data_IF_867488641765
#
_entry.id   IF_867488641765
#
_cell.length_a   1.000
_cell.length_b   1.000
_cell.length_c   1.000
_cell.angle_alpha   90.00
_cell.angle_beta   90.00
_cell.angle_gamma   90.00
#
_symmetry.space_group_name_H-M   'P 1'
#
loop_
_entity.id
_entity.type
_entity.pdbx_description
1 polymer ?
#
# COMPACT_ATOMS: atom_id res chain seq x y z
N UNK A 1 48.94 46.36 47.87
CA UNK A 1 47.76 46.82 47.07
C UNK A 1 47.75 46.20 45.56
N UNK A 2 47.10 45.19 45.85
CA UNK A 2 47.02 43.81 44.58
C UNK A 2 45.70 44.18 44.54
N UNK A 3 45.40 44.40 43.01
CA UNK A 3 43.84 44.25 41.87
C UNK A 3 43.85 43.08 41.31
N UNK A 4 43.07 42.11 42.07
CA UNK A 4 42.44 41.15 41.24
C UNK A 4 41.62 41.26 40.40
N UNK A 5 41.53 40.74 38.96
CA UNK A 5 41.15 41.09 37.79
C UNK A 5 39.95 39.80 37.93
N UNK A 6 38.63 39.80 38.08
CA UNK A 6 38.06 38.80 38.49
C UNK A 6 37.24 38.46 36.76
N UNK A 7 37.95 37.20 35.58
CA UNK A 7 36.83 36.89 34.53
C UNK A 7 35.38 36.11 34.94
N UNK A 8 34.61 36.65 34.48
CA UNK A 8 33.27 36.22 34.46
C UNK A 8 33.51 35.60 33.30
N UNK A 9 33.36 34.00 32.98
CA UNK A 9 32.54 33.10 32.28
C UNK A 9 31.16 32.89 32.09
N UNK A 10 30.69 33.92 30.96
CA UNK A 10 29.29 33.50 30.10
C UNK A 10 29.09 31.74 29.70
N UNK A 11 28.55 31.04 30.02
CA UNK A 11 28.44 29.81 29.44
C UNK A 11 26.70 30.06 29.20
N UNK A 12 27.20 29.57 27.30
CA UNK A 12 26.15 29.70 26.61
C UNK A 12 25.95 28.25 26.83
N UNK A 13 24.29 28.14 27.53
CA UNK A 13 23.41 26.83 27.61
C UNK A 13 22.61 26.61 25.74
N UNK A 14 23.27 26.16 25.18
CA UNK A 14 22.45 26.04 23.89
C UNK A 14 21.30 24.82 24.03
N UNK A 15 20.30 25.36 24.35
CA UNK A 15 19.17 24.50 24.74
C UNK A 15 18.74 24.18 23.15
N UNK A 16 19.20 22.53 23.28
CA UNK A 16 18.91 22.00 22.40
C UNK A 16 17.23 21.37 22.54
N UNK A 17 16.31 21.77 21.81
CA UNK A 17 14.84 21.34 22.02
C UNK A 17 15.01 19.73 21.00
N UNK A 18 15.62 18.92 21.53
CA UNK A 18 15.19 17.62 21.17
C UNK A 18 13.48 17.31 21.63
N UNK A 19 12.52 17.16 20.44
CA UNK A 19 11.56 16.56 20.16
C UNK A 19 11.30 15.38 20.71
N UNK A 20 10.62 15.02 21.62
CA UNK A 20 10.34 13.64 22.32
C UNK A 20 10.40 12.52 21.14
N UNK A 21 10.73 11.81 21.13
CA UNK A 21 11.15 10.35 20.07
C UNK A 21 9.70 10.08 19.63
N UNK A 22 8.54 9.84 20.60
CA UNK A 22 7.23 9.24 19.97
C UNK A 22 6.66 10.58 19.12
N UNK A 23 7.02 12.10 18.94
CA UNK A 23 5.94 12.72 18.54
C UNK A 23 6.43 12.74 16.96
N UNK A 24 7.55 12.21 16.11
CA UNK A 24 8.18 11.87 15.08
C UNK A 24 7.61 10.20 14.64
N UNK A 25 7.54 9.30 15.74
CA UNK A 25 7.11 7.72 15.28
C UNK A 25 5.27 7.79 14.75
N UNK A 26 4.74 9.18 15.41
CA UNK A 26 3.46 9.62 15.27
C UNK A 26 2.89 9.89 13.38
N UNK A 27 4.35 10.68 13.02
CA UNK A 27 4.45 10.96 11.62
C UNK A 27 4.86 10.25 10.49
N UNK A 28 5.09 9.12 10.93
CA UNK A 28 5.20 7.75 9.82
C UNK A 28 4.80 6.65 8.99
N UNK A 29 4.30 7.06 7.76
CA UNK A 29 3.76 6.46 7.07
C UNK A 29 4.15 5.82 5.80
N UNK A 30 5.46 4.55 6.06
CA UNK A 30 6.72 4.80 5.11
C UNK A 30 6.67 4.41 4.05
N UNK A 31 5.47 3.05 4.01
CA UNK A 31 5.10 2.14 2.83
C UNK A 31 3.71 1.97 2.19
N UNK A 32 3.34 1.31 1.81
CA UNK A 32 2.36 1.03 1.00
C UNK A 32 1.61 -0.01 2.39
N UNK A 33 0.07 0.82 2.81
CA UNK A 33 -0.51 0.42 3.85
C UNK A 33 0.40 0.91 5.84
N UNK A 34 1.37 1.46 5.51
CA UNK A 34 1.88 2.42 6.88
C UNK A 34 2.97 0.72 7.35
N UNK A 35 3.22 1.25 8.29
CA UNK A 35 4.00 0.33 9.43
C UNK A 35 3.78 -1.41 9.22
N UNK A 36 4.19 -2.34 8.69
CA UNK A 36 4.29 -3.89 8.37
C UNK A 36 3.52 -3.73 7.85
N UNK A 37 2.86 -2.97 6.70
CA UNK A 37 1.65 -2.77 5.95
C UNK A 37 0.23 -3.11 6.43
N UNK A 38 0.24 -2.95 8.19
CA UNK A 38 -0.85 -3.32 8.61
C UNK A 38 -2.26 -2.56 8.05
N UNK A 39 -2.04 -1.40 7.53
CA UNK A 39 -3.07 -0.28 7.75
C UNK A 39 -3.87 0.08 9.00
N UNK A 40 -2.98 -0.12 10.26
CA UNK A 40 -3.92 0.31 11.13
C UNK A 40 -2.93 2.08 11.98
N UNK A 41 -3.39 2.66 12.43
CA UNK A 41 -2.57 3.75 13.19
C UNK A 41 -3.45 3.77 14.63
N UNK A 42 -2.46 3.89 15.85
CA UNK A 42 -3.06 4.17 17.03
C UNK A 42 -2.49 5.37 17.97
N UNK A 43 -3.62 6.22 18.30
CA UNK A 43 -3.61 7.28 19.48
C UNK A 43 -4.00 8.14 17.99
N UNK A 44 -4.11 8.26 16.81
CA UNK A 44 -4.19 9.09 15.53
C UNK A 44 -5.12 10.70 15.94
N UNK A 45 -6.51 10.44 16.79
CA UNK A 45 -7.24 11.04 16.92
C UNK A 45 -7.64 11.46 15.38
N UNK A 46 -7.95 11.09 14.75
CA UNK A 46 -8.52 11.72 13.66
C UNK A 46 -9.87 11.96 13.78
N UNK A 47 -10.48 12.94 12.85
CA UNK A 47 -11.81 13.38 12.23
C UNK A 47 -12.87 12.10 12.65
N UNK A 48 -13.94 12.23 13.19
CA UNK A 48 -15.14 11.14 12.92
C UNK A 48 -15.99 11.65 12.10
N UNK A 49 -16.03 13.01 11.38
CA UNK A 49 -16.62 13.80 10.70
C UNK A 49 -15.50 14.58 9.79
N UNK A 50 -15.71 14.50 8.43
CA UNK A 50 -15.32 15.33 7.67
C UNK A 50 -15.77 15.50 6.21
N UNK A 51 -15.93 16.38 5.12
CA UNK A 51 -16.59 16.45 3.89
C UNK A 51 -15.75 16.93 2.90
N UNK A 52 -16.29 17.33 1.70
CA UNK A 52 -14.97 18.31 0.76
C UNK A 52 -14.61 19.31 1.77
N UNK A 53 -15.43 19.93 2.40
CA UNK A 53 -14.49 21.15 2.93
C UNK A 53 -14.57 21.24 4.07
N UNK A 54 -15.68 20.50 5.31
CA UNK A 54 -15.35 20.06 6.81
C UNK A 54 -13.90 19.44 6.86
N UNK A 55 -13.50 19.72 8.71
CA UNK A 55 -12.02 19.18 8.59
C UNK A 55 -11.55 18.72 7.62
N UNK A 56 -11.08 19.57 6.64
CA UNK A 56 -9.96 19.83 5.42
C UNK A 56 -9.05 21.13 6.24
N UNK A 57 -7.93 20.46 6.42
CA UNK A 57 -6.83 21.10 6.71
C UNK A 57 -6.43 22.07 5.76
N UNK A 58 -6.23 20.60 4.05
CA UNK A 58 -5.48 21.96 3.09
C UNK A 58 -5.90 20.33 1.57
N UNK A 59 -5.99 21.34 0.58
CA UNK A 59 -6.46 20.19 -0.55
C UNK A 59 -5.23 20.73 -1.45
N UNK A 60 -5.19 19.78 -2.28
CA UNK A 60 -4.14 20.07 -3.38
C UNK A 60 -3.98 19.14 -4.54
N UNK A 61 -4.74 19.95 -5.89
CA UNK A 61 -4.75 19.67 -7.08
C UNK A 61 -3.37 19.00 -7.52
N UNK A 62 -3.77 17.41 -8.06
CA UNK A 62 -2.29 17.27 -9.08
C UNK A 62 -2.47 16.72 -9.98
N UNK A 63 -1.52 17.82 -10.65
CA UNK A 63 -1.48 17.02 -12.32
C UNK A 63 -1.40 15.82 -12.87
N UNK A 64 -2.14 15.36 -13.71
CA UNK A 64 -2.22 14.23 -14.41
C UNK A 64 -3.10 12.73 -13.76
N UNK A 65 -2.77 11.29 -13.64
CA UNK A 65 -3.44 10.45 -12.83
C UNK A 65 -2.55 9.65 -12.31
N UNK A 66 -2.81 8.67 -11.04
CA UNK A 66 -2.16 7.90 -10.27
C UNK A 66 -2.56 7.70 -9.29
N UNK A 67 -2.42 6.61 -8.64
CA UNK A 67 -2.84 5.53 -7.66
C UNK A 67 -2.19 5.49 -6.29
N UNK A 68 -0.85 5.84 -6.61
CA UNK A 68 0.16 5.51 -5.73
C UNK A 68 -0.47 5.82 -4.21
N UNK A 69 -1.11 4.96 -2.97
CA UNK A 69 -1.33 5.89 -1.87
C UNK A 69 -0.24 6.81 -1.36
N UNK A 70 -0.48 7.76 -0.41
CA UNK A 70 1.14 8.97 0.09
C UNK A 70 1.63 8.28 1.32
N UNK A 71 2.72 8.45 0.93
CA UNK A 71 3.69 7.91 1.62
C UNK A 71 4.10 9.05 2.58
N UNK A 72 4.37 8.79 4.27
CA UNK A 72 4.99 10.01 5.02
C UNK A 72 5.79 9.83 5.77
N UNK A 73 6.92 10.53 5.58
CA UNK A 73 7.98 10.82 6.73
C UNK A 73 7.95 12.40 7.26
N UNK A 74 7.95 12.47 8.64
CA UNK A 74 8.27 13.44 9.25
C UNK A 74 7.32 14.64 8.82
N UNK A 75 8.00 15.92 8.00
CA UNK A 75 7.11 16.75 7.24
C UNK A 75 6.72 16.41 5.91
N UNK A 76 7.45 15.51 5.16
CA UNK A 76 7.31 15.10 3.46
C UNK A 76 6.49 14.09 3.24
N UNK A 77 5.58 14.63 2.30
CA UNK A 77 4.33 13.55 2.05
C UNK A 77 5.18 13.27 0.02
N UNK A 78 5.23 11.65 -0.20
CA UNK A 78 5.63 11.76 -1.65
C UNK A 78 4.44 10.95 -2.23
N UNK A 79 4.34 11.54 -3.39
CA UNK A 79 3.69 10.78 -4.39
C UNK A 79 4.10 10.62 -5.59
N UNK A 80 4.11 9.45 -6.66
CA UNK A 80 3.68 9.75 -7.98
C UNK A 80 2.49 10.01 -8.73
N UNK A 81 2.74 10.66 -10.15
CA UNK A 81 1.77 10.65 -11.05
C UNK A 81 2.50 11.14 -12.05
N UNK A 82 1.21 10.62 -13.58
CA UNK A 82 1.57 10.87 -14.68
C UNK A 82 0.89 11.52 -15.34
N UNK A 83 1.56 12.63 -16.30
CA UNK A 83 0.60 13.45 -17.08
C UNK A 83 0.72 12.93 -18.69
N UNK A 84 -0.60 12.93 -18.85
CA UNK A 84 -0.82 12.81 -20.56
C UNK A 84 -0.85 13.93 -21.12
N UNK A 85 0.04 14.16 -22.30
CA UNK A 85 0.37 15.41 -23.02
C UNK A 85 -1.28 15.44 -24.10
N UNK A 86 -1.73 14.47 -24.81
CA UNK A 86 -2.56 14.15 -25.74
C UNK A 86 -3.69 14.24 -24.83
N UNK A 87 -4.68 13.85 -25.73
CA UNK A 87 -6.30 13.32 -25.03
C UNK A 87 -6.39 12.31 -23.84
N UNK A 88 -6.89 12.46 -22.98
CA UNK A 88 -6.96 11.72 -22.17
C UNK A 88 -8.38 10.99 -21.61
N UNK A 89 -8.59 9.84 -21.62
CA UNK A 89 -10.26 9.62 -21.09
C UNK A 89 -9.75 9.53 -19.72
N UNK A 90 -11.10 9.82 -18.96
CA UNK A 90 -11.42 9.96 -17.73
C UNK A 90 -11.57 8.24 -17.40
N UNK A 91 -10.83 8.26 -15.53
CA UNK A 91 -11.28 6.54 -15.31
C UNK A 91 -12.79 7.05 -14.99
N UNK A 92 -13.11 5.79 -15.25
CA UNK A 92 -14.93 4.87 -14.77
C UNK A 92 -14.97 4.98 -13.32
N UNK A 93 -15.85 5.09 -12.85
CA UNK A 93 -16.51 4.24 -11.15
C UNK A 93 -16.83 3.18 -11.49
N UNK A 94 -16.68 2.41 -10.90
CA UNK A 94 -17.87 1.57 -10.96
C UNK A 94 -17.36 0.15 -10.94
N UNK A 95 -18.14 -0.94 -11.01
CA UNK A 95 -17.42 -2.25 -11.26
C UNK A 95 -18.44 -2.90 -12.75
N UNK A 96 -17.17 -3.26 -13.08
CA UNK A 96 -17.29 -3.83 -15.13
C UNK A 96 -16.88 -4.38 -15.17
N UNK A 97 -17.17 -5.49 -16.27
CA UNK A 97 -16.33 -6.36 -16.93
C UNK A 97 -15.84 -5.62 -18.11
N UNK A 98 -14.46 -5.51 -19.13
CA UNK A 98 -13.69 -5.44 -19.64
C UNK A 98 -12.95 -4.00 -19.11
N UNK A 99 -12.70 -3.07 -20.33
CA UNK A 99 -11.50 -2.41 -19.90
C UNK A 99 -10.12 -2.54 -20.09
N UNK A 100 -10.34 -3.94 -20.98
CA UNK A 100 -8.83 -4.75 -21.17
C UNK A 100 -8.35 -3.33 -22.16
N UNK A 101 -7.10 -3.24 -22.38
CA UNK A 101 -6.40 -2.62 -23.12
C UNK A 101 -5.32 -3.25 -23.79
N UNK A 102 -5.07 -3.98 -25.47
CA UNK A 102 -4.38 -4.71 -25.24
C UNK A 102 -3.21 -3.97 -26.22
N UNK A 103 -3.10 -2.48 -26.39
CA UNK A 103 -2.75 -1.39 -27.11
C UNK A 103 -2.34 -0.51 -26.19
N UNK A 104 -0.94 -0.45 -26.01
CA UNK A 104 -0.22 1.60 -25.13
C UNK A 104 -1.01 2.05 -26.09
N UNK A 105 -1.44 3.54 -25.18
CA UNK A 105 -1.67 4.66 -25.73
C UNK A 105 -0.35 4.96 -26.80
N UNK A 106 -0.62 6.23 -27.60
CA UNK A 106 0.25 6.37 -28.87
C UNK A 106 0.57 8.01 -28.52
N UNK A 107 0.01 8.84 -27.18
CA UNK A 107 0.25 9.92 -26.86
C UNK A 107 1.71 10.04 -25.85
N UNK A 108 2.39 10.64 -25.61
CA UNK A 108 3.41 10.82 -24.84
C UNK A 108 3.22 11.72 -23.46
N UNK A 109 3.52 10.53 -22.73
CA UNK A 109 3.01 10.59 -21.22
C UNK A 109 4.96 11.78 -20.30
N UNK A 110 4.18 12.04 -18.70
CA UNK A 110 5.23 12.29 -18.30
C UNK A 110 5.12 11.81 -17.14
N UNK A 111 6.23 10.94 -16.41
CA UNK A 111 6.29 10.34 -15.15
C UNK A 111 6.74 11.22 -14.58
N UNK A 112 6.57 11.29 -12.83
CA UNK A 112 7.13 12.48 -12.07
C UNK A 112 6.70 12.02 -10.84
N UNK A 113 7.59 12.46 -9.85
CA UNK A 113 7.79 11.92 -8.46
C UNK A 113 7.74 13.29 -7.74
N UNK A 114 6.55 13.25 -6.71
CA UNK A 114 6.45 14.44 -6.23
C UNK A 114 6.65 14.47 -4.50
N UNK A 115 6.71 15.68 -4.51
CA UNK A 115 6.85 15.61 -2.91
C UNK A 115 6.26 17.18 -1.98
N UNK A 116 5.57 17.03 -1.43
CA UNK A 116 4.72 17.87 -0.23
C UNK A 116 4.82 17.70 1.00
N UNK A 117 4.62 19.17 1.17
CA UNK A 117 4.96 19.84 2.67
C UNK A 117 3.62 19.22 3.71
N UNK A 118 3.58 18.58 4.26
CA UNK A 118 2.44 17.99 5.16
C UNK A 118 1.56 18.96 5.76
N UNK A 119 2.08 19.79 6.15
CA UNK A 119 1.42 21.05 7.13
C UNK A 119 0.79 21.78 5.91
N UNK A 120 0.94 21.68 4.69
CA UNK A 120 0.41 22.85 3.76
C UNK A 120 0.05 22.23 2.68
N UNK A 121 0.64 21.10 2.24
CA UNK A 121 -0.05 20.71 1.44
C UNK A 121 0.94 21.54 -0.18
N UNK A 122 2.06 22.07 0.41
CA UNK A 122 2.26 22.50 -0.69
C UNK A 122 3.68 21.88 -1.23
N UNK A 123 3.61 21.72 -3.02
CA UNK A 123 4.81 21.27 -3.83
C UNK A 123 6.17 21.66 -2.94
N UNK A 124 7.04 20.55 -2.29
CA UNK A 124 8.62 21.13 -2.01
C UNK A 124 9.12 20.70 -3.13
N UNK A 125 8.85 19.87 -4.11
CA UNK A 125 9.90 19.96 -5.37
C UNK A 125 8.53 18.58 -6.16
N UNK A 126 8.71 18.45 -7.38
CA UNK A 126 8.31 17.60 -8.32
C UNK A 126 9.69 17.64 -9.26
N UNK A 127 9.68 16.23 -9.99
CA UNK A 127 10.91 15.81 -10.90
C UNK A 127 9.90 14.51 -12.06
N UNK A 128 10.53 14.92 -12.94
CA UNK A 128 9.90 14.25 -13.84
C UNK A 128 11.19 13.41 -13.92
N UNK A 129 11.00 12.02 -14.13
CA UNK A 129 11.79 10.90 -14.19
C UNK A 129 11.52 10.38 -15.50
N UNK A 130 10.54 10.63 -16.53
CA UNK A 130 10.55 10.04 -17.78
C UNK A 130 9.73 10.63 -18.59
N UNK A 131 10.17 10.46 -19.70
CA UNK A 131 9.01 11.55 -20.88
C UNK A 131 9.29 10.39 -22.26
N UNK A 132 7.71 10.04 -22.67
CA UNK A 132 7.27 8.85 -23.69
C UNK A 132 6.48 8.45 -23.75
N UNK A 133 6.08 7.71 -24.73
CA UNK A 133 5.07 6.87 -25.26
C UNK A 133 5.10 6.03 -23.92
N UNK A 134 3.71 5.37 -23.46
CA UNK A 134 4.06 4.24 -22.20
C UNK A 134 4.53 2.85 -23.38
N UNK A 135 5.58 2.06 -22.85
CA UNK A 135 6.12 1.39 -23.28
C UNK A 135 5.08 -0.19 -22.90
N UNK A 136 3.98 -0.33 -22.74
CA UNK A 136 2.61 -0.90 -22.43
C UNK A 136 1.47 -0.25 -21.93
N UNK A 137 0.87 -1.04 -22.12
CA UNK A 137 -1.24 -0.78 -21.83
C UNK A 137 -1.26 -0.88 -20.39
N UNK A 138 -2.38 -0.09 -20.10
CA UNK A 138 -3.13 -0.65 -18.71
C UNK A 138 -4.49 -0.68 -18.71
N UNK A 139 -5.18 -1.44 -17.89
CA UNK A 139 -6.82 -1.32 -17.36
C UNK A 139 -6.90 -0.36 -17.38
N UNK A 140 -8.22 0.59 -17.73
CA UNK A 140 -9.48 1.98 -18.40
C UNK A 140 -9.15 2.65 -16.95
N UNK A 141 -9.37 1.93 -16.33
CA UNK A 141 -9.41 2.64 -14.22
C UNK A 141 -7.98 2.54 -14.25
N UNK A 142 -7.26 2.02 -14.13
CA UNK A 142 -5.67 1.84 -13.90
C UNK A 142 -5.08 3.28 -14.48
N UNK A 143 -3.81 3.80 -13.91
CA UNK A 143 -2.73 4.35 -13.91
C UNK A 143 -0.92 4.09 -14.40
N UNK A 144 -0.21 4.78 -15.01
CA UNK A 144 1.03 4.54 -15.29
C UNK A 144 1.62 4.48 -13.72
N UNK A 145 1.15 5.32 -12.57
CA UNK A 145 1.71 5.62 -11.27
C UNK A 145 0.72 5.04 -9.94
N UNK A 146 0.92 3.70 -9.83
CA UNK A 146 0.04 2.58 -9.25
C UNK A 146 0.62 2.66 -8.17
N UNK A 147 1.96 1.67 -8.23
CA UNK A 147 2.84 1.77 -7.52
C UNK A 147 3.15 2.86 -6.19
N UNK A 148 3.10 2.23 -5.09
CA UNK A 148 3.33 3.63 -3.76
C UNK A 148 4.86 3.31 -3.71
N UNK A 149 4.86 4.48 -3.19
CA UNK A 149 6.82 4.27 -2.79
C UNK A 149 7.36 3.96 -1.73
N UNK A 150 8.16 3.96 -1.03
CA UNK A 150 9.11 3.72 -0.23
C UNK A 150 9.77 4.08 0.69
N UNK A 151 10.11 4.44 1.73
CA UNK A 151 11.24 5.17 2.31
C UNK A 151 11.73 4.68 3.67
N UNK A 152 13.37 4.89 3.84
CA UNK A 152 13.92 4.83 4.63
C UNK A 152 14.23 6.21 5.80
N UNK A 153 13.87 6.78 5.27
CA UNK A 153 13.85 8.28 6.08
C UNK A 153 15.32 9.15 6.03
N UNK A 154 15.66 9.10 4.87
CA UNK A 154 17.26 9.31 4.16
C UNK A 154 16.36 9.93 2.68
N UNK A 155 15.97 8.71 2.43
CA UNK A 155 15.64 8.17 0.79
C UNK A 155 14.60 8.03 0.39
N UNK A 156 13.91 8.32 -0.51
CA UNK A 156 12.32 8.23 -1.02
C UNK A 156 12.52 7.13 -2.89
N UNK A 157 12.17 5.83 -2.98
CA UNK A 157 12.10 4.74 -3.79
C UNK A 157 10.90 5.21 -4.39
N UNK A 158 10.72 5.80 -5.77
CA UNK A 158 10.09 5.62 -6.67
C UNK A 158 9.73 4.17 -7.74
N UNK A 159 8.90 3.99 -7.94
CA UNK A 159 8.27 2.67 -8.78
C UNK A 159 7.64 2.89 -9.18
N UNK A 160 7.73 2.48 -10.91
CA UNK A 160 6.91 2.61 -12.16
C UNK A 160 7.41 1.34 -12.81
N UNK A 161 6.63 0.26 -12.65
CA UNK A 161 7.01 -1.08 -12.84
C UNK A 161 7.45 -1.49 -14.06
N UNK A 162 7.02 -0.86 -15.02
CA UNK A 162 7.10 -0.59 -16.29
C UNK A 162 8.76 -0.14 -17.19
N UNK A 163 8.67 0.93 -15.98
CA UNK A 163 9.94 2.01 -16.20
C UNK A 163 11.43 1.96 -15.81
N UNK A 164 11.12 1.54 -14.14
CA UNK A 164 12.16 1.46 -13.34
C UNK A 164 12.13 1.62 -12.18
N UNK A 165 12.64 1.88 -11.21
CA UNK A 165 13.08 2.64 -9.79
C UNK A 165 13.93 3.77 -9.49
N UNK A 166 13.45 4.71 -8.94
CA UNK A 166 14.22 6.28 -9.21
C UNK A 166 13.93 6.31 -7.63
N UNK A 167 15.50 6.49 -6.98
CA UNK A 167 15.79 6.80 -5.64
C UNK A 167 16.29 8.43 -5.61
N UNK A 168 15.33 9.41 -4.57
CA UNK A 168 15.61 10.60 -4.32
C UNK A 168 16.19 10.71 -2.93
N UNK A 169 16.73 11.34 -2.81
CA UNK A 169 16.85 11.93 -1.38
C UNK A 169 15.67 12.69 -0.88
N UNK A 170 15.42 14.00 -0.01
CA UNK A 170 14.07 14.44 0.54
C UNK A 170 14.57 15.81 -0.23
N UNK A 171 15.45 16.20 -0.93
CA UNK A 171 15.35 17.31 -1.20
C UNK A 171 15.32 17.32 -2.55
N UNK A 172 14.76 16.12 -2.94
CA UNK A 172 14.49 15.76 -4.68
C UNK A 172 15.51 15.44 -5.53
N UNK A 173 17.30 15.70 -4.80
CA UNK A 173 18.01 15.10 -5.73
C UNK A 173 18.37 13.63 -6.20
N UNK A 174 18.09 13.45 -7.29
CA UNK A 174 18.53 11.99 -7.84
C UNK A 174 19.48 11.41 -7.20
N UNK A 175 19.72 10.17 -6.33
CA UNK A 175 20.93 9.43 -6.38
C UNK A 175 21.24 8.42 -6.87
N UNK A 176 19.60 7.74 -7.75
CA UNK A 176 20.40 6.46 -8.77
C UNK A 176 18.95 6.39 -8.88
N UNK A 177 18.98 5.33 -10.65
CA UNK A 177 17.74 4.90 -11.21
C UNK A 177 18.52 3.60 -11.25
N UNK A 178 17.19 2.49 -11.49
CA UNK A 178 17.05 1.27 -11.94
C UNK A 178 16.36 0.96 -12.73
N UNK A 179 16.95 0.62 -13.97
CA UNK A 179 15.80 0.49 -15.26
C UNK A 179 15.06 -0.79 -15.19
N UNK A 180 13.77 -1.04 -15.60
CA UNK A 180 13.08 -1.77 -15.08
C UNK A 180 12.29 -2.47 -16.69
N UNK A 181 12.41 -3.51 -17.34
CA UNK A 181 12.16 -3.91 -18.51
C UNK A 181 10.24 -3.67 -18.58
N UNK A 182 9.92 -3.48 -19.45
CA UNK A 182 8.51 -3.32 -19.81
C UNK A 182 7.98 -4.91 -19.82
N UNK A 183 7.31 -5.34 -19.21
CA UNK A 183 6.83 -6.87 -19.56
C UNK A 183 5.07 -6.99 -19.45
N UNK A 184 4.86 -7.72 -20.51
CA UNK A 184 2.97 -8.01 -20.30
C UNK A 184 2.43 -8.11 -19.53
N UNK A 185 1.62 -7.88 -18.97
CA UNK A 185 0.35 -8.15 -17.83
C UNK A 185 -0.84 -8.51 -18.90
N UNK A 186 -1.32 -9.87 -17.89
CA UNK A 186 -2.61 -10.53 -17.94
C UNK A 186 -3.62 -8.90 -18.26
N UNK A 187 -3.95 -9.30 -19.43
CA UNK A 187 -5.18 -8.26 -20.17
C UNK A 187 -4.75 -6.92 -20.56
N UNK A 188 -3.77 -6.78 -20.12
CA UNK A 188 -3.03 -5.33 -20.80
C UNK A 188 -3.19 -4.31 -19.28
N UNK A 189 -3.53 -4.94 -18.07
CA UNK A 189 -4.12 -3.92 -16.99
C UNK A 189 -3.05 -3.58 -16.49
N UNK A 190 -1.54 -3.44 -17.14
CA UNK A 190 -0.75 -2.66 -16.49
C UNK A 190 0.06 -3.36 -15.01
N UNK A 191 1.06 -2.83 -14.63
CA UNK A 191 1.42 -3.03 -12.73
C UNK A 191 1.18 -2.15 -12.13
N UNK A 192 1.00 -2.29 -10.90
CA UNK A 192 0.87 -2.05 -9.64
C UNK A 192 1.55 -2.87 -7.96
N UNK A 193 2.48 -3.59 -8.38
CA UNK A 193 2.58 -4.17 -7.02
C UNK A 193 4.25 -3.09 -6.85
N UNK A 194 4.15 -2.86 -5.19
CA UNK A 194 5.00 -1.85 -4.93
C UNK A 194 5.89 -2.29 -4.72
N UNK A 195 7.64 -1.26 -4.41
CA UNK A 195 8.57 -2.21 -3.63
C UNK A 195 8.35 -2.30 -2.09
N UNK A 196 9.15 -2.99 -1.35
CA UNK A 196 9.62 -2.97 -0.18
C UNK A 196 10.67 -2.86 0.32
N UNK A 197 11.17 -2.50 1.52
CA UNK A 197 12.53 -1.99 1.81
C UNK A 197 12.80 -2.62 3.07
N UNK A 198 13.70 -2.99 3.50
CA UNK A 198 14.59 -3.73 4.38
C UNK A 198 15.87 -4.37 4.69
N UNK A 199 16.53 -4.13 6.22
CA UNK A 199 17.88 -4.31 5.83
C UNK A 199 18.86 -3.37 4.94
N UNK A 200 18.55 -2.20 4.66
CA UNK A 200 19.13 -1.32 3.16
C UNK A 200 19.08 -2.16 1.88
N UNK A 201 17.95 -2.98 1.87
CA UNK A 201 17.63 -3.41 0.48
C UNK A 201 16.36 -3.30 -0.38
N UNK A 202 16.23 -3.20 -1.09
CA UNK A 202 14.81 -2.89 -1.77
C UNK A 202 14.36 -3.89 -2.21
N UNK A 203 12.99 -4.82 -2.23
CA UNK A 203 12.98 -6.18 -2.57
C UNK A 203 11.72 -5.85 -3.44
N UNK A 204 11.80 -5.99 -5.02
CA UNK A 204 10.46 -5.64 -6.02
C UNK A 204 10.45 -7.08 -6.46
N UNK A 205 8.57 -7.48 -7.39
CA UNK A 205 8.42 -8.27 -7.57
C UNK A 205 7.85 -8.16 -8.88
N UNK A 206 8.20 -8.52 -9.89
CA UNK A 206 7.80 -8.61 -11.21
C UNK A 206 7.15 -9.81 -11.84
N UNK A 207 5.95 -9.86 -10.67
CA UNK A 207 5.13 -11.27 -12.03
C UNK A 207 4.21 -10.82 -13.07
N UNK A 208 4.52 -11.27 -14.18
CA UNK A 208 3.94 -10.99 -15.90
C UNK A 208 3.64 -12.40 -16.31
N UNK A 209 2.88 -12.17 -17.41
CA UNK A 209 2.94 -13.18 -18.74
C UNK A 209 4.48 -14.19 -19.33
N UNK A 210 5.23 -13.60 -18.93
CA UNK A 210 6.70 -13.96 -19.82
C UNK A 210 7.81 -14.53 -18.87
N UNK A 211 8.43 -13.67 -17.91
CA UNK A 211 9.46 -14.34 -17.05
C UNK A 211 8.81 -13.66 -16.00
N UNK A 212 8.42 -13.96 -14.74
CA UNK A 212 8.08 -13.49 -13.46
C UNK A 212 9.33 -13.39 -12.84
N UNK A 213 10.17 -12.37 -11.71
CA UNK A 213 11.05 -12.55 -11.01
C UNK A 213 10.83 -11.55 -9.60
N UNK A 214 11.74 -12.26 -8.96
CA UNK A 214 11.82 -11.18 -7.36
C UNK A 214 13.23 -10.83 -7.59
N UNK A 215 13.44 -9.61 -7.51
CA UNK A 215 14.51 -8.66 -7.74
C UNK A 215 15.46 -7.84 -5.82
N UNK A 216 16.30 -7.80 -5.79
CA UNK A 216 16.71 -7.37 -4.79
C UNK A 216 17.28 -6.30 -5.04
N UNK A 217 17.62 -5.07 -5.12
CA UNK A 217 18.52 -3.98 -5.43
C UNK A 217 19.41 -3.66 -3.69
N UNK A 218 20.09 -3.25 -4.03
CA UNK A 218 21.27 -1.95 -2.81
C UNK A 218 20.50 -1.02 -2.59
N UNK A 219 19.90 -0.65 -1.34
CA UNK A 219 19.03 0.76 -1.30
C UNK A 219 19.83 2.18 -1.39
N UNK A 220 21.21 1.92 -0.96
CA UNK A 220 22.05 3.32 -1.35
C UNK A 220 22.86 3.47 -2.71
N UNK A 221 22.55 2.77 -3.55
CA UNK A 221 23.18 2.22 -4.88
C UNK A 221 22.49 2.24 -6.40
N UNK A 222 21.19 1.87 -5.93
CA UNK A 222 20.74 0.77 -6.85
C UNK A 222 21.48 -0.10 -7.50
N UNK A 223 22.16 -0.74 -7.29
CA UNK A 223 22.74 -1.68 -8.29
C UNK A 223 22.10 -2.98 -7.67
N UNK A 224 21.68 -4.03 -8.62
CA UNK A 224 20.98 -5.36 -8.44
C UNK A 224 22.17 -6.25 -7.43
N UNK A 225 21.50 -6.82 -6.12
CA UNK A 225 22.24 -7.56 -5.79
C UNK A 225 22.32 -9.33 -5.74
N UNK A 226 20.68 -9.43 -6.75
CA UNK A 226 20.29 -10.63 -7.00
C UNK A 226 19.24 -10.56 -7.64
N UNK A 227 18.87 -11.68 -8.63
CA UNK A 227 17.38 -11.95 -9.25
C UNK A 227 17.22 -13.27 -9.18
N UNK A 228 15.38 -13.85 -8.40
CA UNK A 228 15.29 -14.88 -8.72
C UNK A 228 14.27 -14.80 -9.60
N UNK A 229 14.31 -16.14 -10.38
CA UNK A 229 13.06 -16.56 -11.26
C UNK A 229 12.05 -17.21 -10.79
N UNK A 230 10.84 -16.50 -10.95
CA UNK A 230 9.90 -17.40 -10.67
C UNK A 230 8.85 -17.87 -11.64
N UNK A 231 8.03 -19.16 -11.25
CA UNK A 231 7.10 -19.61 -11.81
C UNK A 231 5.65 -19.21 -12.10
N UNK A 232 5.56 -17.80 -11.66
CA UNK A 232 3.86 -17.42 -11.40
C UNK A 232 3.69 -16.36 -12.82
N UNK A 233 2.26 -16.08 -12.63
CA UNK A 233 2.17 -15.31 -13.65
C UNK A 233 1.46 -14.06 -12.89
N UNK A 234 0.97 -12.95 -13.70
CA UNK A 234 0.45 -11.65 -13.64
C UNK A 234 0.07 -11.25 -12.27
N UNK A 235 0.21 -11.13 -11.26
CA UNK A 235 -0.06 -10.36 -10.22
C UNK A 235 0.29 -8.90 -9.59
N UNK A 236 -0.40 -8.35 -8.67
CA UNK A 236 -0.41 -6.94 -8.71
C UNK A 236 -0.12 -7.03 -6.79
N UNK A 237 -0.21 -7.91 -6.51
CA UNK A 237 -0.15 -7.64 -4.53
C UNK A 237 1.37 -7.37 -4.35
N UNK A 238 1.99 -6.89 -3.59
CA UNK A 238 3.07 -6.43 -3.41
C UNK A 238 3.38 -6.86 -2.18
N UNK A 239 5.34 -7.26 -2.23
CA UNK A 239 5.99 -8.13 -1.03
C UNK A 239 5.80 -7.65 -0.13
N UNK A 240 5.58 -8.50 1.13
CA UNK A 240 5.92 -8.62 2.07
C UNK A 240 7.14 -8.97 3.12
N UNK A 241 8.21 -7.76 3.92
CA UNK A 241 9.00 -8.73 4.52
C UNK A 241 8.35 -9.47 5.60
N UNK A 242 7.91 -10.58 6.07
CA UNK A 242 7.62 -10.91 7.47
C UNK A 242 8.98 -10.97 8.92
N UNK A 243 8.93 -10.46 9.59
CA UNK A 243 10.37 -10.42 10.31
C UNK A 243 9.70 -11.38 11.75
N UNK A 244 9.88 -12.43 11.70
CA UNK A 244 9.68 -13.42 13.28
C UNK A 244 10.68 -13.85 14.25
N UNK A 245 10.74 -14.51 15.48
CA UNK A 245 11.54 -14.57 15.86
C UNK A 245 12.48 -16.10 15.35
N UNK A 246 12.12 -16.62 14.01
CA UNK A 246 13.07 -17.74 14.12
C UNK A 246 13.70 -17.08 12.52
N UNK A 247 13.35 -16.28 11.83
CA UNK A 247 13.89 -15.28 10.88
C UNK A 247 13.01 -14.38 10.31
N UNK A 248 13.62 -13.94 9.14
CA UNK A 248 13.00 -12.82 8.21
C UNK A 248 12.99 -13.36 6.95
N UNK A 249 11.53 -12.81 6.67
CA UNK A 249 11.29 -14.01 5.31
C UNK A 249 10.72 -12.99 4.01
N UNK A 250 10.94 -12.91 2.47
CA UNK A 250 9.89 -12.02 1.93
C UNK A 250 8.42 -13.06 0.93
N UNK A 251 7.57 -12.47 1.69
CA UNK A 251 6.32 -13.57 1.07
C UNK A 251 5.48 -12.64 0.11
N UNK A 252 5.02 -14.33 -1.23
CA UNK A 252 4.75 -12.99 -2.02
C UNK A 252 3.51 -13.94 -2.22
N UNK A 253 2.40 -13.19 -2.40
CA UNK A 253 1.42 -13.60 -3.08
C UNK A 253 0.93 -13.90 -4.55
N UNK A 254 0.73 -15.25 -4.90
CA UNK A 254 0.97 -15.32 -6.52
C UNK A 254 -0.36 -16.01 -6.80
N UNK A 255 -0.60 -15.75 -8.22
CA UNK A 255 -1.83 -16.76 -8.69
C UNK A 255 -1.58 -18.42 -9.10
N UNK A 256 -0.49 -18.64 -9.16
CA UNK A 256 -0.08 -20.18 -8.40
C UNK A 256 0.09 -20.58 -7.25
N UNK A 257 0.29 -19.64 -6.33
CA UNK A 257 0.08 -19.90 -5.05
C UNK A 257 0.70 -18.79 -3.70
N UNK A 258 1.29 -18.86 -2.81
CA UNK A 258 2.09 -18.40 -1.43
C UNK A 258 3.52 -18.78 -1.92
N UNK A 259 4.32 -18.05 -1.73
CA UNK A 259 5.68 -18.01 -1.64
C UNK A 259 6.55 -17.31 -0.68
N UNK A 260 7.57 -18.14 -0.16
CA UNK A 260 8.63 -17.39 0.89
C UNK A 260 9.87 -17.60 0.73
N UNK A 261 11.03 -16.41 0.92
CA UNK A 261 11.95 -16.26 0.04
C UNK A 261 12.83 -16.01 1.33
N UNK A 262 13.92 -16.21 1.49
CA UNK A 262 15.35 -15.55 2.25
C UNK A 262 15.49 -14.33 1.72
N UNK A 263 16.35 -13.52 2.77
CA UNK A 263 16.89 -12.69 2.49
C UNK A 263 17.64 -12.76 1.14
N UNK A 264 18.12 -13.40 0.92
CA UNK A 264 19.50 -14.35 -0.49
C UNK A 264 18.45 -15.14 -1.69
N UNK A 265 16.88 -14.75 -1.39
CA UNK A 265 16.10 -14.72 -2.81
C UNK A 265 16.31 -16.40 -2.90
N UNK A 266 16.38 -17.38 -1.82
CA UNK A 266 15.88 -18.36 -1.81
C UNK A 266 14.76 -18.86 -1.44
N UNK A 267 14.09 -20.03 -2.14
CA UNK A 267 12.72 -20.64 -1.99
C UNK A 267 13.25 -21.16 -0.52
N UNK A 268 11.96 -20.44 0.86
CA UNK A 268 11.93 -21.56 2.17
C UNK A 268 10.54 -22.24 1.68
N UNK A 269 9.71 -21.82 1.06
CA UNK A 269 8.48 -22.41 1.58
C UNK A 269 7.11 -22.30 0.80
N UNK A 270 6.85 -22.91 0.28
CA UNK A 270 5.63 -22.65 -0.61
C UNK A 270 4.31 -23.28 -0.77
N UNK A 271 2.96 -23.15 -1.15
CA UNK A 271 1.68 -23.54 -1.31
C UNK A 271 1.74 -24.00 -2.67
N UNK A 272 1.40 -25.10 -3.36
CA UNK A 272 0.48 -25.15 -4.57
C UNK A 272 -0.48 -25.09 -4.78
N UNK A 273 -0.86 -23.97 -6.00
CA UNK A 273 -2.60 -23.83 -6.10
C UNK A 273 -3.25 -22.67 -4.69
N UNK A 274 -4.61 -22.90 -4.95
CA UNK A 274 -5.57 -22.57 -3.70
C UNK A 274 -5.27 -21.16 -3.90
N UNK A 275 -4.90 -20.20 -4.62
CA UNK A 275 -4.91 -18.95 -4.46
C UNK A 275 -5.92 -18.73 -5.87
N UNK A 276 -6.72 -17.31 -6.01
CA UNK A 276 -7.53 -16.85 -7.04
C UNK A 276 -6.61 -16.46 -8.12
N UNK A 277 -7.19 -16.52 -9.56
CA UNK A 277 -6.49 -16.60 -11.22
C UNK A 277 -6.20 -15.11 -10.42
N UNK A 278 -5.97 -14.32 -10.15
CA UNK A 278 -5.96 -13.39 -9.89
C UNK A 278 -5.74 -12.31 -8.48
N UNK A 279 -4.40 -11.97 -8.32
CA UNK A 279 -4.15 -11.86 -6.62
C UNK A 279 -3.49 -10.13 -6.28
N UNK A 280 -4.10 -9.68 -5.68
CA UNK A 280 -4.04 -8.26 -6.14
C UNK A 280 -3.49 -7.94 -4.27
N UNK A 281 -4.44 -8.37 -3.26
CA UNK A 281 -4.55 -8.16 -1.64
C UNK A 281 -2.48 -8.63 -1.58
N UNK A 282 -2.26 -7.58 -0.71
CA UNK A 282 -0.97 -7.35 -0.08
C UNK A 282 -1.04 -8.42 1.37
N UNK A 283 -0.05 -9.26 1.58
CA UNK A 283 0.15 -9.91 2.76
C UNK A 283 0.59 -8.65 3.61
N UNK A 284 0.29 -9.54 4.99
CA UNK A 284 0.80 -8.80 6.40
C UNK A 284 1.02 -9.79 7.55
N UNK A 285 1.40 -9.27 8.68
CA UNK A 285 1.65 -9.97 9.94
C UNK A 285 1.11 -9.64 11.22
N UNK A 286 0.52 -10.13 11.58
CA UNK A 286 -0.09 -9.53 13.18
C UNK A 286 -0.42 -10.90 14.31
N UNK A 287 0.47 -10.15 15.16
CA UNK A 287 0.77 -10.74 16.88
C UNK A 287 1.34 -12.55 15.91
N UNK A 288 2.27 -12.74 15.77
CA UNK A 288 2.72 -13.87 14.97
C UNK A 288 1.98 -14.91 13.82
N UNK A 289 0.96 -14.20 13.17
CA UNK A 289 0.74 -14.70 11.90
C UNK A 289 0.67 -13.81 11.17
N UNK A 290 0.91 -14.63 9.79
CA UNK A 290 0.91 -14.00 8.66
C UNK A 290 -0.70 -14.50 7.91
N UNK A 291 -1.02 -13.29 7.67
CA UNK A 291 -2.61 -13.81 6.72
C UNK A 291 -2.57 -13.09 5.20
N UNK A 292 -2.85 -13.93 4.14
CA UNK A 292 -2.70 -13.91 2.89
C UNK A 292 -3.83 -14.31 2.46
N UNK A 293 -4.54 -13.49 1.38
CA UNK A 293 -5.67 -13.31 1.05
C UNK A 293 -5.70 -13.04 -1.01
N UNK A 294 -6.88 -13.48 -1.68
CA UNK A 294 -6.94 -13.26 -2.84
C UNK A 294 -8.07 -13.82 -3.13
N UNK A 295 -9.30 -13.02 -4.15
CA UNK A 295 -10.66 -12.89 -4.64
C UNK A 295 -11.09 -12.33 -5.95
N UNK A 296 -10.75 -13.06 -6.56
CA UNK A 296 -11.55 -12.86 -7.87
C UNK A 296 -12.86 -13.19 -8.05
N UNK A 297 -13.40 -12.16 -8.34
CA UNK A 297 -15.05 -12.60 -8.50
C UNK A 297 -15.56 -13.64 -9.50
N UNK A 298 -14.74 -14.10 -10.32
CA UNK A 298 -15.19 -15.09 -10.98
C UNK A 298 -14.92 -16.65 -10.63
N UNK A 299 -13.75 -16.63 -9.91
CA UNK A 299 -13.08 -17.90 -8.96
C UNK A 299 -14.02 -18.31 -7.66
N UNK A 300 -13.84 -19.56 -8.00
CA UNK A 300 -14.48 -20.79 -6.69
C UNK A 300 -13.48 -20.34 -5.54
N UNK A 301 -12.14 -20.14 -6.12
CA UNK A 301 -10.91 -19.95 -5.00
C UNK A 301 -11.11 -18.26 -4.36
N UNK A 302 -11.27 -18.17 -3.45
CA UNK A 302 -11.23 -17.01 -2.99
C UNK A 302 -10.70 -17.37 -1.48
N UNK A 303 -9.44 -17.35 -1.32
CA UNK A 303 -8.81 -18.20 0.36
C UNK A 303 -8.42 -16.50 0.83
N UNK A 304 -8.50 -16.87 2.18
CA UNK A 304 -8.08 -16.45 3.73
C UNK A 304 -7.17 -17.60 3.85
N UNK A 305 -5.70 -17.20 4.31
CA UNK A 305 -5.39 -18.05 5.10
C UNK A 305 -4.71 -17.51 5.97
N UNK A 306 -4.11 -17.66 7.23
CA UNK A 306 -3.56 -17.73 8.43
C UNK A 306 -2.28 -18.61 8.62
N UNK A 307 -1.36 -18.45 8.67
CA UNK A 307 -0.21 -19.14 8.45
C UNK A 307 1.08 -18.67 9.71
N UNK A 308 1.22 -19.40 10.66
CA UNK A 308 2.55 -19.60 11.62
C UNK A 308 3.99 -19.60 11.11
N UNK A 309 5.22 -18.93 11.91
CA UNK A 309 6.19 -18.77 11.55
C UNK A 309 6.87 -20.51 11.21
N UNK A 310 7.66 -20.69 10.89
CA UNK A 310 8.33 -21.94 10.52
C UNK A 310 8.47 -22.44 9.70
N UNK A 311 7.51 -22.50 8.36
CA UNK A 311 7.12 -23.30 7.64
C UNK A 311 8.41 -23.60 6.88
N UNK A 312 8.55 -24.57 6.09
CA UNK A 312 9.56 -24.92 5.01
C UNK A 312 8.97 -25.73 4.08
N UNK A 313 9.22 -26.02 2.74
CA UNK A 313 9.31 -27.03 1.81
C UNK A 313 7.55 -26.35 1.19
N UNK A 314 7.11 -27.60 1.23
CA UNK A 314 5.48 -27.53 0.51
C UNK A 314 4.93 -27.54 1.84
N UNK A 315 4.14 -26.27 1.87
CA UNK A 315 2.77 -26.48 2.86
C UNK A 315 1.13 -26.42 2.26
N UNK A 316 1.17 -26.59 1.11
CA UNK A 316 -0.17 -26.64 0.38
C UNK A 316 -1.21 -27.70 1.59
N UNK A 317 -2.33 -26.76 1.32
CA UNK A 317 -3.93 -27.81 2.51
C UNK A 317 -4.07 -28.93 1.02
N UNK A 318 -4.24 -30.30 1.52
CA UNK A 318 -4.53 -31.32 0.88
C UNK A 318 -6.70 -30.73 0.62
N UNK A 319 -6.77 -31.93 -0.44
CA UNK A 319 -8.54 -31.60 -0.66
C UNK A 319 -9.15 -31.28 0.50
N UNK A 320 -10.31 -30.78 0.74
CA UNK A 320 -11.21 -30.23 1.87
C UNK A 320 -10.50 -30.04 3.31
N UNK A 321 -9.04 -30.07 3.56
CA UNK A 321 -8.72 -29.64 4.70
C UNK A 321 -8.48 -27.51 4.35
N UNK A 322 -8.77 -27.68 6.04
CA UNK A 322 -8.39 -25.88 6.31
C UNK A 322 -7.40 -25.23 7.29
N UNK A 323 -6.60 -26.89 7.53
CA UNK A 323 -5.08 -26.58 8.70
C UNK A 323 -4.30 -27.44 7.96
N UNK A 324 -3.10 -27.01 8.69
CA UNK A 324 -1.91 -28.32 8.63
C UNK A 324 -1.06 -27.74 9.98
N UNK A 325 -0.05 -28.02 9.93
CA UNK A 325 1.18 -27.80 10.63
C UNK A 325 1.62 -26.57 10.42
N UNK A 326 1.59 -25.43 9.43
CA UNK A 326 1.47 -24.58 9.37
C UNK A 326 0.58 -23.17 9.13
N UNK A 327 -0.42 -23.78 8.15
CA UNK A 327 -1.42 -23.27 7.77
C UNK A 327 -2.92 -23.32 8.99
N UNK A 328 -2.97 -22.13 10.16
CA UNK A 328 -3.34 -22.66 11.08
C UNK A 328 -5.05 -22.59 10.80
N UNK A 329 -5.72 -21.48 9.66
CA UNK A 329 -6.80 -21.64 9.58
C UNK A 329 -6.80 -21.38 7.96
N UNK A 330 -8.32 -21.87 7.13
CA UNK A 330 -8.06 -21.36 5.91
C UNK A 330 -9.37 -20.98 5.83
N UNK A 331 -10.00 -19.60 5.32
CA UNK A 331 -11.57 -20.02 4.53
C UNK A 331 -11.46 -19.52 3.19
N UNK A 332 -11.83 -20.83 2.31
CA UNK A 332 -11.81 -21.15 1.13
C UNK A 332 -12.49 -20.21 0.14
N UNK A 333 -13.68 -19.23 0.70
CA UNK A 333 -14.02 -18.16 0.25
C UNK A 333 -14.40 -17.07 0.50
N UNK A 334 -13.67 -15.97 1.45
CA UNK A 334 -13.81 -15.35 1.81
C UNK A 334 -12.53 -14.01 1.81
N UNK A 335 -12.14 -14.60 0.57
CA UNK A 335 -10.80 -13.15 0.57
C UNK A 335 -11.95 -12.52 -0.52
N UNK A 336 -10.77 -11.08 -0.23
CA UNK A 336 -11.63 -10.01 -1.20
C UNK A 336 -11.02 -10.15 -2.75
N UNK A 337 -11.46 -9.01 -3.21
CA UNK A 337 -10.67 -8.56 -5.01
C UNK A 337 -9.72 -8.13 -5.18
N UNK A 338 -9.88 -6.54 -4.79
CA UNK A 338 -9.20 -5.25 -4.49
C UNK A 338 -8.77 -5.58 -3.23
N UNK A 339 -9.44 -4.77 -2.01
CA UNK A 339 -9.11 -5.03 -1.00
C UNK A 339 -8.16 -5.55 -0.14
N UNK A 340 -6.75 -5.49 0.39
CA UNK A 340 -6.26 -6.49 1.23
C UNK A 340 -7.36 -6.35 2.64
N UNK A 341 -6.93 -7.47 3.31
CA UNK A 341 -8.15 -7.83 4.34
C UNK A 341 -7.44 -6.84 5.72
N UNK A 342 -7.77 -7.04 6.55
CA UNK A 342 -7.15 -5.62 7.85
C UNK A 342 -7.54 -6.56 9.16
N UNK A 343 -6.13 -6.53 10.05
CA UNK A 343 -6.81 -7.18 11.33
C UNK A 343 -6.66 -5.71 12.33
N UNK A 344 -7.52 -5.79 12.97
CA UNK A 344 -7.59 -4.84 14.23
C UNK A 344 -7.92 -5.40 15.59
N UNK A 345 -6.58 -5.46 16.56
CA UNK A 345 -7.13 -6.21 17.67
C UNK A 345 -7.16 -7.90 17.00
N UNK A 346 -8.08 -8.32 17.97
CA UNK A 346 -8.53 -9.71 17.51
C UNK A 346 -9.29 -10.18 16.57
N UNK A 347 -9.60 -9.47 15.74
CA UNK A 347 -10.47 -9.03 14.44
C UNK A 347 -9.68 -9.00 13.08
N UNK A 348 -10.28 -10.07 12.14
CA UNK A 348 -10.19 -9.99 10.79
C UNK A 348 -11.33 -9.23 10.14
N UNK A 349 -10.88 -8.27 9.46
CA UNK A 349 -12.24 -7.22 8.69
C UNK A 349 -11.98 -7.86 7.12
N UNK A 350 -12.54 -8.01 6.16
CA UNK A 350 -12.92 -8.19 4.87
C UNK A 350 -14.09 -7.43 4.25
N UNK A 351 -13.13 -6.13 3.23
CA UNK A 351 -13.78 -5.79 2.39
C UNK A 351 -14.42 -6.03 1.18
N UNK A 352 -15.09 -6.14 0.93
CA UNK A 352 -15.28 -6.94 -0.85
C UNK A 352 -15.30 -5.79 -1.36
N UNK A 353 -15.03 -5.59 -2.79
CA UNK A 353 -15.15 -4.43 -3.82
C UNK A 353 -16.29 -4.35 -4.18
N UNK A 354 -18.04 -5.40 -3.74
CA UNK A 354 -19.14 -4.91 -4.21
C UNK A 354 -19.71 -4.16 -2.95
N UNK A 355 -18.92 -3.79 -1.83
CA UNK A 355 -19.59 -3.08 -1.15
C UNK A 355 -20.26 -4.03 -0.09
N UNK A 356 -19.80 -5.43 -0.02
CA UNK A 356 -20.09 -6.28 1.88
C UNK A 356 -18.92 -6.05 2.24
N UNK A 357 -19.59 -6.40 3.89
CA UNK A 357 -17.95 -6.24 4.89
C UNK A 357 -18.31 -7.28 5.53
N UNK A 358 -17.35 -8.38 6.61
CA UNK A 358 -17.49 -9.27 7.41
C UNK A 358 -16.62 -9.37 8.46
N UNK A 359 -16.50 -9.70 9.30
CA UNK A 359 -15.88 -9.66 10.71
C UNK A 359 -15.11 -11.15 11.09
N UNK A 360 -13.89 -11.63 11.01
CA UNK A 360 -13.48 -13.15 11.25
C UNK A 360 -12.83 -12.67 12.76
N UNK A 361 -12.66 -13.74 14.31
CA UNK A 361 -12.14 -13.71 14.90
C UNK A 361 -10.49 -14.19 14.06
N UNK A 362 -9.22 -13.30 14.67
CA UNK A 362 -8.34 -13.47 13.28
C UNK A 362 -7.32 -14.76 13.80
N UNK A 363 -7.31 -15.01 15.26
CA UNK A 363 -6.73 -16.24 15.40
C UNK A 363 -7.06 -17.82 14.94
N UNK A 364 -8.64 -17.58 14.96
CA UNK A 364 -9.04 -19.11 14.57
C UNK A 364 -9.79 -19.27 13.30
N UNK A 365 -10.00 -17.99 12.82
CA UNK A 365 -10.76 -17.94 11.37
C UNK A 365 -12.04 -17.89 11.40
N UNK A 366 -12.71 -18.52 13.28
CA UNK A 366 -14.40 -18.14 13.00
C UNK A 366 -15.20 -17.05 12.54
N UNK A 367 -16.04 -16.98 11.86
CA UNK A 367 -16.86 -15.91 11.43
C UNK A 367 -17.37 -15.51 12.55
N UNK A 368 -17.29 -13.78 12.52
CA UNK A 368 -18.09 -12.95 13.91
C UNK A 368 -19.48 -12.53 13.73
N UNK A 369 -19.28 -12.38 12.21
CA UNK A 369 -20.62 -11.90 11.08
C UNK A 369 -20.28 -12.14 9.99
N UNK A 370 -21.62 -12.78 9.03
CA UNK A 370 -21.77 -12.98 7.89
C UNK A 370 -21.50 -11.79 6.83
N UNK A 371 -21.31 -11.79 5.64
CA UNK A 371 -21.25 -10.40 4.66
C UNK A 371 -22.69 -9.96 4.97
N UNK A 372 -22.02 -8.42 5.38
CA UNK A 372 -23.28 -7.36 5.59
C UNK A 372 -22.94 -5.87 4.30
N UNK A 373 -24.24 -5.82 4.13
CA UNK A 373 -23.84 -4.84 2.89
C UNK A 373 -24.15 -3.25 3.65
N UNK A 374 -22.54 -2.52 3.15
CA UNK A 374 -22.26 -1.23 3.49
C UNK A 374 -23.73 -0.49 2.50
N UNK A 375 -24.48 0.83 3.33
CA UNK A 375 -25.51 1.05 2.98
C UNK A 375 -24.98 1.89 1.83
N UNK A 376 -26.00 1.46 0.34
CA UNK A 376 -25.36 2.49 -0.37
C UNK A 376 -23.95 2.15 -1.00
N UNK A 377 -23.15 1.45 -0.46
CA UNK A 377 -21.66 1.16 -0.62
C UNK A 377 -21.53 0.51 -1.90
N UNK A 378 -20.70 0.84 -3.25
CA UNK A 378 -20.49 -0.13 -3.98
C UNK A 378 -19.12 0.69 -4.97
N UNK A 379 -17.99 -0.81 -5.35
CA UNK A 379 -17.07 -0.21 -6.05
C UNK A 379 -15.79 0.11 -5.25
N UNK A 380 -15.07 -0.81 -4.60
CA UNK A 380 -14.09 -0.49 -3.09
C UNK A 380 -12.63 -1.23 -4.20
N UNK A 381 -11.70 -0.29 -4.04
CA UNK A 381 -10.31 -0.56 -4.81
C UNK A 381 -9.96 -0.78 -3.40
N UNK A 382 -9.31 0.68 -2.90
CA UNK A 382 -8.77 0.99 -1.35
C UNK A 382 -9.04 -0.12 -0.82
N UNK A 383 -8.08 -0.48 0.10
CA UNK A 383 -7.93 -1.47 1.43
C UNK A 383 -8.26 -0.72 2.76
N UNK A 384 -8.87 -1.07 3.25
CA UNK A 384 -9.51 -0.80 4.72
C UNK A 384 -8.34 -0.20 5.30
N UNK A 385 -8.42 0.29 6.57
CA UNK A 385 -8.31 1.37 7.35
C UNK A 385 -8.66 1.25 9.05
N UNK A 386 -7.76 0.91 9.74
CA UNK A 386 -8.07 1.26 10.91
C UNK A 386 -7.41 2.97 12.17
N UNK A 387 -7.90 2.91 12.67
CA UNK A 387 -7.99 3.89 14.03
C UNK A 387 -8.73 4.32 14.89
N UNK A 388 -8.06 4.40 16.44
CA UNK A 388 -9.25 4.57 17.58
C UNK A 388 -10.67 4.35 17.80
N UNK A 389 -10.34 2.54 17.13
CA UNK A 389 -11.57 1.64 17.85
C UNK A 389 -12.47 1.74 16.67
N UNK A 390 -12.25 2.57 15.13
CA UNK A 390 -12.72 2.22 14.02
C UNK A 390 -12.33 2.02 12.55
N UNK A 391 -12.77 1.50 11.98
CA UNK A 391 -12.63 0.81 10.31
C UNK A 391 -13.09 1.49 9.43
N UNK A 392 -12.15 1.95 9.15
CA UNK A 392 -12.62 3.04 7.43
C UNK A 392 -12.67 1.72 6.18
N UNK A 393 -13.69 2.40 5.22
CA UNK A 393 -13.70 1.87 4.20
C UNK A 393 -14.02 2.84 3.21
N UNK A 394 -13.14 3.19 2.42
CA UNK A 394 -13.40 4.28 0.97
C UNK A 394 -13.51 3.83 -0.55
N UNK A 395 -14.69 4.65 -0.43
CA UNK A 395 -14.90 3.32 -2.26
C UNK A 395 -14.75 4.40 -3.22
N UNK A 396 -14.83 4.01 -4.69
CA UNK A 396 -14.86 4.66 -5.64
C UNK A 396 -15.48 6.21 -5.78
N UNK A 397 -16.44 6.37 -5.03
CA UNK A 397 -17.77 7.34 -5.18
C UNK A 397 -17.17 8.46 -4.24
N UNK A 398 -15.81 8.45 -3.48
CA UNK A 398 -14.95 9.60 -2.80
C UNK A 398 -16.14 9.11 -1.00
N UNK A 399 -16.83 8.23 -1.34
CA UNK A 399 -17.46 8.01 0.62
C UNK A 399 -16.72 7.21 1.40
N UNK A 400 -16.52 7.66 2.48
CA UNK A 400 -15.29 6.24 3.62
C UNK A 400 -16.86 6.55 4.30
N UNK A 401 -17.01 5.23 5.03
CA UNK A 401 -17.70 4.32 5.63
C UNK A 401 -17.24 4.02 6.54
N UNK A 402 -17.43 4.42 7.87
CA UNK A 402 -16.82 4.34 9.39
C UNK A 402 -17.62 3.52 10.15
N UNK A 403 -16.98 2.23 10.86
CA UNK A 403 -17.66 1.10 11.16
C UNK A 403 -16.97 1.11 12.61
N UNK A 404 -17.26 0.59 13.49
CA UNK A 404 -17.02 0.08 14.92
C UNK A 404 -16.07 -1.10 14.76
N UNK A 405 -15.12 -0.83 15.46
CA UNK A 405 -14.42 -2.16 15.66
C UNK A 405 -14.86 -3.01 16.74
N UNK A 406 -15.79 -3.79 16.54
CA UNK A 406 -16.35 -4.83 17.21
C UNK A 406 -16.42 -5.96 16.53
N UNK A 407 -17.21 -6.81 17.49
CA UNK A 407 -17.56 -8.12 16.97
C UNK A 407 -19.21 -8.24 16.20
N UNK A 408 -19.82 -6.98 16.23
CA UNK A 408 -20.85 -6.94 15.47
C UNK A 408 -20.75 -5.77 14.66
N UNK A 409 -21.42 -6.14 13.33
CA UNK A 409 -21.70 -5.66 11.84
C UNK A 409 -22.18 -3.81 12.65
N UNK A 410 -21.52 -2.93 12.65
CA UNK A 410 -22.40 -1.49 13.10
C UNK A 410 -21.56 -0.15 11.91
N UNK A 411 -22.12 0.13 11.11
CA UNK A 411 -21.64 1.84 10.43
C UNK A 411 -22.61 2.56 11.20
N UNK A 412 -21.08 3.53 11.49
CA UNK A 412 -21.40 4.24 12.23
C UNK A 412 -22.26 5.78 11.97
N UNK A 413 -21.39 6.09 10.40
CA UNK A 413 -20.99 6.89 9.90
C UNK A 413 -20.69 7.07 8.63
N UNK A 414 -21.09 8.07 7.64
CA UNK A 414 -20.35 7.98 6.31
C UNK A 414 -20.10 9.40 6.05
N UNK A 415 -18.57 9.70 5.62
CA UNK A 415 -18.45 10.64 5.21
C UNK A 415 -18.04 11.12 3.28
N UNK A 416 -18.07 12.14 3.07
CA UNK A 416 -17.86 12.04 1.66
C UNK A 416 -17.38 13.11 1.09
N UNK A 417 -16.23 13.26 0.31
CA UNK A 417 -15.65 14.32 -0.55
C UNK A 417 -16.50 15.24 -1.82
N UNK A 418 -15.80 15.52 -2.34
CA UNK A 418 -16.42 16.41 -3.90
C UNK A 418 -16.48 15.08 -4.99
N UNK A 419 -18.07 15.59 -5.54
CA UNK A 419 -18.57 14.16 -6.64
C UNK A 419 -17.36 14.27 -7.66
N UNK A 420 -16.95 14.73 -7.94
CA UNK A 420 -15.63 14.60 -9.26
C UNK A 420 -14.84 13.93 -8.82
N UNK A 421 -14.10 13.53 -7.79
CA UNK A 421 -13.47 12.70 -6.82
C UNK A 421 -14.06 11.27 -7.19
N UNK A 422 -12.33 10.55 -7.43
CA UNK A 422 -12.58 8.99 -7.56
C UNK A 422 -11.57 8.73 -6.71
N UNK A 423 -11.96 8.08 -5.95
CA UNK A 423 -10.93 7.68 -4.92
C UNK A 423 -10.79 5.91 -4.84
N UNK A 424 -9.18 5.34 -5.12
CA UNK A 424 -8.77 4.55 -5.26
C UNK A 424 -7.35 3.92 -4.43
N UNK A 425 -7.24 4.90 -4.43
CA UNK A 425 -5.71 4.69 -3.37
C UNK A 425 -6.11 4.87 -1.86
N UNK A 426 -5.55 3.90 -1.18
CA UNK A 426 -5.54 3.36 -0.13
C UNK A 426 -5.24 4.33 1.00
N UNK A 427 -5.33 5.37 1.71
CA UNK A 427 -5.15 6.52 2.81
C UNK A 427 -4.32 5.90 3.86
N UNK A 428 -3.09 7.00 3.92
CA UNK A 428 -2.50 7.15 4.72
C UNK A 428 -2.32 7.76 5.96
N UNK A 429 -2.42 7.93 7.48
CA UNK A 429 -2.22 8.16 8.16
C UNK A 429 -0.98 8.78 9.24
N UNK A 430 -0.70 9.76 9.20
CA UNK A 430 0.19 10.66 9.83
C UNK A 430 0.14 11.61 11.56
N UNK A 431 0.23 11.00 11.99
CA UNK A 431 -0.27 11.38 13.60
C UNK A 431 -1.62 11.63 13.46
N UNK A 432 -2.64 13.02 14.00
CA UNK A 432 -3.88 13.23 13.55
C UNK A 432 -4.45 13.32 12.22
N UNK A 433 -3.51 13.25 11.06
CA UNK A 433 -3.86 13.80 9.97
C UNK A 433 -3.95 12.42 8.94
N UNK A 434 -5.50 12.27 8.20
CA UNK A 434 -5.73 11.54 7.25
C UNK A 434 -5.04 12.17 5.88
N UNK A 435 -4.86 11.66 5.34
CA UNK A 435 -4.33 11.59 3.64
C UNK A 435 -5.05 10.69 3.21
N UNK A 436 -6.19 11.35 2.15
CA UNK A 436 -7.07 10.80 0.77
C UNK A 436 -6.65 11.61 -0.46
N UNK A 437 -6.15 10.26 -1.39
CA UNK A 437 -5.76 10.87 -2.25
C UNK A 437 -7.07 9.88 -3.50
N UNK A 438 -7.01 11.14 -4.45
CA UNK A 438 -8.27 11.14 -5.49
C UNK A 438 -7.65 10.91 -6.61
N UNK A 439 -8.88 10.92 -8.17
CA UNK A 439 -7.66 10.84 -9.39
C UNK A 439 -7.39 12.11 -9.74
N UNK A 440 -7.91 13.15 -8.84
CA UNK A 440 -7.63 14.66 -8.72
C UNK A 440 -6.75 15.51 -8.02
N UNK A 441 -7.05 14.84 -6.70
CA UNK A 441 -6.50 15.71 -5.81
C UNK A 441 -5.70 15.04 -4.28
N UNK A 442 -5.46 15.47 -3.91
CA UNK A 442 -4.83 15.13 -2.21
C UNK A 442 -5.61 15.61 -1.33
N UNK A 443 -6.20 15.18 -0.56
CA UNK A 443 -6.60 15.72 0.67
C UNK A 443 -6.15 15.76 2.05
N UNK A 444 -5.50 16.43 2.80
CA UNK A 444 -5.27 16.15 4.57
C UNK A 444 -6.85 16.59 5.34
N UNK A 445 -7.10 15.50 5.61
CA UNK A 445 -8.29 15.86 6.47
C UNK A 445 -7.44 15.34 8.28
N UNK A 446 -7.86 16.36 9.19
CA UNK A 446 -7.44 16.54 10.46
C UNK A 446 -8.65 17.59 11.42
N UNK A 447 -9.21 17.28 12.51
CA UNK A 447 -9.77 17.91 13.60
C UNK A 447 -9.14 19.47 13.04
N UNK A 448 -10.26 20.30 13.04
CA UNK A 448 -10.03 21.67 13.42
C UNK A 448 -9.73 22.25 14.80
N UNK A 449 -8.51 22.93 15.01
CA UNK A 449 -7.83 23.59 15.87
C UNK A 449 -9.13 24.87 16.90
#
# INVERSE_FOLDING_TARGET
>A
MNLGTRLAYCSLVLCCCLLPAEAQEASVWPQFRGPGARGVALGSGLPEVWSATENVAWKRDLPGRGWSSPVVWGGSVFLTTVVNTGESEEPKKGLYFGGDRTKPPQSVHQWRAVCLDLSSGEVRWERQVHEGVPPSSIHIKSSFASETAVTDGERVFFCFGNLGVFCFDFDGNEVWRHELAAMPMRFGWGTAASPVLHGGRLYYCSDNEQQSVLLALDAATGKELWRTEREDKSNWSTPFVWQHEQRTEIVLAGTGGIASYDLAGQLLWSTRGGMSSITIATPYAVDGLLYVSSGYVLDQQRPIYAIRPGAAGDISLKKGETSNDFIVWSQPKAGPYNPSTLVSGQRLFVLYDRGFFAGFDAKTGRELYAQQRLPNGRAFTASPWAADGKIFCLNEDGVTFVLRDSDRYEVIRTNSLAEDDMGMATPAIAGDRLLIRTSARLYCIRNAQ
#
